data_IF_250004238981
#
_entry.id   IF_250004238981
#
_cell.length_a   1.000
_cell.length_b   1.000
_cell.length_c   1.000
_cell.angle_alpha   90.00
_cell.angle_beta   90.00
_cell.angle_gamma   90.00
#
_symmetry.space_group_name_H-M   'P 1'
#
loop_
_entity.id
_entity.type
_entity.pdbx_description
1 polymer ?
#
# COMPACT_ATOMS: atom_id res chain seq x y z
N UNK A 1 7.63 54.79 61.56
CA UNK A 1 6.40 55.07 62.16
C UNK A 1 5.57 54.13 62.48
N UNK A 2 5.80 53.11 63.73
CA UNK A 2 5.01 52.14 64.12
C UNK A 2 3.52 52.50 63.82
N UNK A 3 2.76 51.83 63.25
CA UNK A 3 1.62 51.33 64.41
C UNK A 3 0.82 50.19 63.77
N UNK A 4 0.71 49.55 65.09
CA UNK A 4 -0.58 48.18 64.94
C UNK A 4 -1.81 47.42 64.98
N UNK A 5 -1.99 46.49 64.63
CA UNK A 5 -2.78 45.74 64.28
C UNK A 5 -4.21 46.18 65.23
N UNK A 6 -5.43 45.96 64.41
CA UNK A 6 -6.57 45.33 65.40
C UNK A 6 -6.96 44.03 64.66
N UNK A 7 -7.31 42.85 65.47
CA UNK A 7 -7.73 41.77 65.21
C UNK A 7 -9.34 41.47 65.40
N UNK A 8 -10.05 40.21 64.63
CA UNK A 8 -10.97 40.03 64.91
C UNK A 8 -12.82 40.36 65.49
N UNK A 9 -13.69 39.28 64.75
CA UNK A 9 -14.01 38.25 65.24
C UNK A 9 -14.23 37.35 63.57
N UNK A 10 -14.14 36.45 62.95
CA UNK A 10 -14.85 34.86 63.86
C UNK A 10 -16.38 34.59 63.59
N UNK A 11 -17.03 34.31 62.86
CA UNK A 11 -18.29 33.74 62.57
C UNK A 11 -18.15 32.27 61.05
N UNK A 12 -18.16 31.10 62.04
CA UNK A 12 -18.61 29.82 61.53
C UNK A 12 -19.86 29.62 62.15
N UNK A 13 -20.46 28.95 61.32
CA UNK A 13 -20.80 27.69 60.47
C UNK A 13 -21.83 27.94 59.71
N UNK A 14 -21.73 26.70 58.52
CA UNK A 14 -22.41 25.68 58.49
C UNK A 14 -22.01 24.91 57.35
N UNK A 15 -22.26 23.55 57.50
CA UNK A 15 -21.64 22.52 56.15
C UNK A 15 -22.26 22.67 55.32
N UNK A 16 -21.24 22.04 53.92
CA UNK A 16 -21.81 21.38 53.12
C UNK A 16 -21.13 20.54 52.24
N UNK A 17 -20.80 19.25 52.82
CA UNK A 17 -20.16 18.07 52.64
C UNK A 17 -20.11 17.93 50.90
N UNK A 18 -19.54 18.65 49.92
CA UNK A 18 -19.14 18.16 48.53
C UNK A 18 -18.22 17.31 48.29
N UNK A 19 -17.89 15.73 48.31
CA UNK A 19 -16.70 15.59 47.73
C UNK A 19 -16.51 15.50 46.53
N UNK A 20 -15.88 16.31 46.27
CA UNK A 20 -15.06 16.67 45.03
C UNK A 20 -13.64 15.86 45.03
N UNK A 21 -12.97 14.40 44.95
CA UNK A 21 -12.14 13.96 44.67
C UNK A 21 -11.31 14.71 43.63
N UNK A 22 -9.96 15.39 44.10
CA UNK A 22 -8.75 15.14 42.98
C UNK A 22 -8.99 14.07 41.80
N UNK A 23 -8.98 14.59 41.07
CA UNK A 23 -8.23 13.41 39.61
C UNK A 23 -7.70 14.65 38.64
N UNK A 24 -6.55 14.79 40.06
CA UNK A 24 -5.11 15.45 38.44
C UNK A 24 -5.04 14.10 37.55
N UNK A 25 -5.40 14.15 36.81
CA UNK A 25 -4.88 13.30 35.36
C UNK A 25 -4.67 14.37 34.20
N UNK A 26 -3.15 14.59 34.40
CA UNK A 26 -2.58 15.67 33.45
C UNK A 26 -2.39 14.29 32.25
N UNK A 27 -3.33 14.32 31.09
CA UNK A 27 -3.34 13.98 30.04
C UNK A 27 -1.61 14.30 29.20
N UNK A 28 -1.08 13.76 29.88
CA UNK A 28 0.20 12.95 29.08
C UNK A 28 -0.16 11.70 28.84
N UNK A 29 -0.41 11.89 27.53
CA UNK A 29 -0.60 10.34 26.94
C UNK A 29 0.36 9.83 26.79
N UNK A 30 1.38 9.24 27.28
CA UNK A 30 2.25 8.49 26.94
C UNK A 30 1.59 7.17 26.00
N UNK A 31 1.51 7.40 25.33
CA UNK A 31 1.55 6.25 24.51
C UNK A 31 2.85 5.43 24.59
N UNK A 32 2.21 4.24 25.18
CA UNK A 32 3.37 3.44 25.32
C UNK A 32 3.24 2.18 24.31
N UNK A 33 4.83 3.03 23.22
CA UNK A 33 4.98 2.39 22.32
C UNK A 33 5.10 0.80 22.63
N UNK A 34 3.86 0.67 21.88
CA UNK A 34 3.60 -1.19 21.90
C UNK A 34 5.18 -1.75 20.73
N UNK A 35 5.84 -2.36 21.31
CA UNK A 35 7.72 -2.67 21.43
C UNK A 35 7.79 -3.25 19.41
N UNK A 36 6.21 -3.80 18.98
CA UNK A 36 6.28 -4.66 18.27
C UNK A 36 5.76 -3.40 16.67
N UNK A 37 4.92 -2.35 17.09
CA UNK A 37 4.52 -1.59 16.08
C UNK A 37 5.63 -0.73 15.11
N UNK A 38 6.90 -0.41 15.67
CA UNK A 38 7.95 0.08 15.11
C UNK A 38 8.74 -0.85 14.18
N UNK A 39 8.97 -2.25 14.40
CA UNK A 39 9.48 -3.42 13.81
C UNK A 39 8.83 -3.90 12.61
N UNK A 40 6.98 -3.65 12.56
CA UNK A 40 6.18 -4.04 11.93
C UNK A 40 6.15 -2.62 10.92
N UNK A 41 6.42 -1.33 11.37
CA UNK A 41 6.24 -0.06 10.37
C UNK A 41 7.48 -0.20 9.81
N UNK A 42 9.18 -0.59 10.53
CA UNK A 42 10.52 -0.79 9.24
C UNK A 42 10.10 -1.73 8.16
N UNK A 43 10.08 -3.06 8.73
CA UNK A 43 9.56 -4.66 8.24
C UNK A 43 8.10 -3.51 6.77
N UNK A 44 7.65 -2.84 6.78
CA UNK A 44 6.41 -2.88 5.80
C UNK A 44 7.29 -1.53 5.22
N UNK A 45 8.31 -0.82 5.44
CA UNK A 45 9.32 -0.10 4.39
C UNK A 45 10.12 -0.28 4.01
N UNK A 46 10.80 -1.87 4.54
CA UNK A 46 11.60 -2.59 3.82
C UNK A 46 11.48 -3.60 2.70
N UNK A 47 10.02 -4.00 3.03
CA UNK A 47 9.21 -4.79 1.87
C UNK A 47 8.58 -3.97 1.15
N UNK A 48 8.49 -2.93 1.01
CA UNK A 48 8.16 -1.88 -0.29
C UNK A 48 9.25 -1.42 -0.79
N UNK A 49 10.83 -0.92 -0.23
CA UNK A 49 11.49 -1.39 -1.00
C UNK A 49 12.03 -2.07 -1.56
N UNK A 50 11.81 -2.91 -1.46
CA UNK A 50 12.56 -4.43 -1.90
C UNK A 50 11.27 -4.91 -2.93
N UNK A 51 10.14 -4.40 -3.19
CA UNK A 51 9.16 -4.62 -3.99
C UNK A 51 9.36 -3.08 -5.27
N UNK A 52 9.87 -2.08 -4.74
CA UNK A 52 10.44 -1.14 -5.77
C UNK A 52 11.47 -1.57 -6.37
N UNK A 53 12.94 -1.87 -5.62
CA UNK A 53 13.97 -1.79 -6.33
C UNK A 53 14.03 -3.34 -7.05
N UNK A 54 13.11 -4.38 -7.22
CA UNK A 54 12.76 -5.65 -7.80
C UNK A 54 11.81 -5.06 -9.16
N UNK A 55 11.01 -4.67 -9.03
CA UNK A 55 10.12 -4.04 -10.09
C UNK A 55 11.05 -3.14 -11.22
N UNK A 56 11.66 -2.06 -10.79
CA UNK A 56 12.65 -1.01 -11.30
C UNK A 56 13.63 -1.97 -11.82
N UNK A 57 13.76 -2.79 -11.62
CA UNK A 57 15.05 -3.75 -12.11
C UNK A 57 16.74 -3.08 -11.56
N UNK A 58 16.81 -2.43 -10.28
CA UNK A 58 17.49 -1.91 -9.42
C UNK A 58 18.09 -3.65 -8.80
N UNK A 59 19.08 -3.92 -9.65
CA UNK A 59 19.58 -5.24 -9.04
C UNK A 59 20.40 -4.89 -8.06
N UNK A 60 21.24 -3.77 -7.63
CA UNK A 60 22.18 -3.47 -6.60
C UNK A 60 21.74 -2.70 -5.37
N UNK A 61 20.39 -2.23 -5.27
CA UNK A 61 20.00 -2.10 -4.84
C UNK A 61 19.03 -3.35 -4.11
N UNK A 62 18.29 -4.08 -4.64
CA UNK A 62 17.89 -5.05 -4.21
C UNK A 62 18.69 -6.15 -3.57
N UNK A 63 19.99 -6.28 -4.17
CA UNK A 63 20.61 -7.03 -3.65
C UNK A 63 21.08 -6.34 -2.14
N UNK A 64 21.20 -5.41 -1.65
CA UNK A 64 21.69 -4.57 -0.74
C UNK A 64 20.45 -4.99 0.02
N UNK A 65 19.16 -4.73 0.01
CA UNK A 65 17.86 -4.93 0.52
C UNK A 65 18.06 -6.16 1.27
N UNK A 66 17.98 -7.10 0.28
CA UNK A 66 17.78 -8.25 0.93
C UNK A 66 19.28 -9.15 1.55
N UNK A 67 19.94 -8.48 1.97
CA UNK A 67 21.44 -8.64 2.18
C UNK A 67 21.00 -7.98 3.71
N UNK A 68 20.64 -7.09 3.92
CA UNK A 68 20.35 -6.20 5.10
C UNK A 68 19.01 -6.99 6.12
N UNK A 69 17.95 -7.42 5.03
CA UNK A 69 17.32 -8.26 5.14
C UNK A 69 17.94 -9.66 6.60
N UNK A 70 19.38 -10.67 6.24
CA UNK A 70 19.85 -11.34 7.14
C UNK A 70 20.18 -11.21 8.48
N UNK A 71 20.39 -9.75 8.60
CA UNK A 71 20.81 -9.06 10.20
C UNK A 71 19.48 -8.57 10.86
N UNK A 72 17.89 -8.73 10.17
CA UNK A 72 16.86 -8.59 10.81
C UNK A 72 15.98 -9.44 11.47
N UNK A 73 16.70 -9.80 12.88
CA UNK A 73 16.24 -10.64 13.97
C UNK A 73 14.00 -10.49 13.75
N UNK A 74 13.44 -11.06 13.02
CA UNK A 74 11.79 -10.58 13.18
C UNK A 74 11.17 -11.95 13.42
N UNK A 75 9.92 -11.14 14.31
CA UNK A 75 8.75 -12.14 15.01
C UNK A 75 8.30 -12.51 13.20
N UNK A 76 7.92 -13.87 13.43
CA UNK A 76 6.98 -14.45 12.66
C UNK A 76 5.94 -13.93 11.94
N UNK A 77 5.06 -13.33 13.23
CA UNK A 77 4.07 -12.82 13.03
C UNK A 77 3.81 -11.45 12.05
N UNK A 78 5.31 -10.66 12.19
CA UNK A 78 5.49 -9.38 11.90
C UNK A 78 6.07 -9.87 10.53
N UNK A 79 6.89 -10.69 9.89
CA UNK A 79 6.97 -11.12 8.65
C UNK A 79 5.53 -11.03 7.88
N UNK A 80 4.58 -11.81 8.37
CA UNK A 80 3.17 -11.75 7.89
C UNK A 80 2.19 -11.42 7.42
N UNK A 81 2.13 -10.27 8.75
CA UNK A 81 1.48 -8.90 8.85
C UNK A 81 1.86 -7.68 7.77
N UNK A 82 3.29 -8.06 7.38
CA UNK A 82 4.03 -6.84 5.90
C UNK A 82 4.06 -7.58 4.98
N UNK A 83 4.23 -8.98 4.57
CA UNK A 83 4.22 -9.74 3.32
C UNK A 83 5.62 -9.68 3.11
N UNK A 84 6.53 -9.73 4.20
CA UNK A 84 7.83 -9.94 4.01
C UNK A 84 8.35 -11.62 3.95
N UNK A 85 7.46 -12.23 4.36
CA UNK A 85 7.59 -13.62 4.30
C UNK A 85 7.28 -13.83 2.38
N UNK A 86 6.39 -13.49 2.16
CA UNK A 86 6.05 -13.42 0.49
C UNK A 86 7.27 -12.99 -0.21
N UNK A 87 7.84 -12.05 -0.03
CA UNK A 87 8.96 -11.40 -0.96
C UNK A 87 10.07 -12.19 -0.59
N UNK A 88 10.60 -13.05 0.84
CA UNK A 88 11.78 -13.56 0.64
C UNK A 88 11.83 -15.02 0.04
N UNK A 89 10.46 -15.67 0.41
CA UNK A 89 10.28 -16.86 -0.35
C UNK A 89 9.90 -16.69 -2.00
N UNK A 90 9.86 -15.67 -2.76
CA UNK A 90 9.76 -15.39 -3.91
C UNK A 90 10.88 -15.71 -4.75
N UNK A 91 10.54 -17.16 -5.59
CA UNK A 91 11.60 -17.57 -6.76
C UNK A 91 11.76 -16.22 -7.64
N UNK A 92 10.94 -16.12 -8.08
CA UNK A 92 10.78 -14.66 -9.01
C UNK A 92 11.65 -13.39 -8.99
N UNK A 93 11.21 -12.98 -7.54
CA UNK A 93 12.68 -11.94 -6.90
C UNK A 93 13.96 -12.86 -7.31
N UNK A 94 14.52 -13.43 -6.60
CA UNK A 94 15.71 -14.02 -6.56
C UNK A 94 16.20 -14.37 -7.89
N UNK A 95 15.43 -15.27 -8.76
CA UNK A 95 16.07 -15.03 -10.33
C UNK A 95 16.23 -13.42 -10.88
N UNK A 96 15.98 -12.66 -10.06
CA UNK A 96 16.25 -11.40 -10.66
C UNK A 96 17.83 -10.96 -10.28
N UNK A 97 18.33 -11.46 -9.78
CA UNK A 97 19.80 -11.04 -9.24
C UNK A 97 21.01 -12.23 -9.78
N UNK A 98 22.08 -12.00 -10.31
CA UNK A 98 23.03 -12.83 -11.01
C UNK A 98 23.00 -14.36 -10.21
N UNK A 99 23.26 -15.46 -10.81
CA UNK A 99 23.54 -16.73 -10.78
C UNK A 99 24.55 -17.03 -9.71
N UNK A 100 25.45 -15.99 -9.65
CA UNK A 100 26.54 -16.08 -8.45
C UNK A 100 26.00 -16.05 -6.83
N UNK A 101 24.18 -15.54 -6.88
CA UNK A 101 24.02 -15.09 -5.71
C UNK A 101 23.09 -16.54 -5.23
N UNK A 102 22.72 -17.63 -6.15
CA UNK A 102 22.02 -18.27 -5.46
C UNK A 102 22.28 -19.49 -4.42
N UNK A 103 23.48 -19.80 -4.52
CA UNK A 103 24.08 -20.38 -3.69
C UNK A 103 24.07 -19.58 -2.18
N UNK A 104 24.22 -17.83 -2.17
CA UNK A 104 23.93 -17.71 -0.78
C UNK A 104 22.05 -17.22 -0.47
N UNK A 105 21.77 -17.22 -1.77
CA UNK A 105 20.52 -17.05 -1.46
C UNK A 105 19.63 -18.34 -0.51
N UNK A 106 20.49 -19.39 -1.01
CA UNK A 106 20.03 -20.87 -0.22
C UNK A 106 20.43 -20.79 1.82
N UNK A 107 21.46 -19.95 1.87
CA UNK A 107 22.01 -19.56 3.11
C UNK A 107 20.94 -18.53 4.15
N UNK A 108 21.17 -18.09 3.23
CA UNK A 108 19.85 -16.73 4.22
C UNK A 108 18.31 -17.12 3.69
N UNK A 109 17.84 -17.86 3.07
CA UNK A 109 16.47 -18.27 2.95
C UNK A 109 16.31 -19.33 4.35
N UNK A 110 18.03 -20.38 4.13
CA UNK A 110 17.55 -21.33 5.16
C UNK A 110 17.85 -20.73 6.90
N UNK A 111 18.25 -19.73 7.18
CA UNK A 111 18.94 -18.81 8.30
C UNK A 111 17.41 -18.14 8.50
N UNK A 112 16.55 -17.25 7.73
CA UNK A 112 15.31 -16.84 7.89
C UNK A 112 14.60 -17.64 8.25
N UNK A 113 14.44 -18.85 7.41
CA UNK A 113 13.35 -20.49 7.99
C UNK A 113 13.44 -20.76 8.73
N UNK A 114 14.84 -20.72 10.08
CA UNK A 114 14.96 -20.73 11.08
C UNK A 114 14.33 -20.38 11.91
N UNK A 115 14.74 -18.82 11.82
CA UNK A 115 14.30 -17.56 12.65
C UNK A 115 12.34 -17.50 13.13
N UNK A 116 12.00 -17.62 11.85
CA UNK A 116 10.42 -17.82 11.81
C UNK A 116 9.78 -18.68 12.26
N UNK A 117 10.51 -19.91 12.27
CA UNK A 117 9.72 -20.89 13.06
C UNK A 117 9.41 -21.10 14.24
N UNK A 118 10.68 -20.05 15.12
CA UNK A 118 10.79 -19.94 16.44
C UNK A 118 9.57 -18.95 17.37
N UNK A 119 8.98 -19.08 16.76
CA UNK A 119 7.39 -17.62 16.92
C UNK A 119 6.11 -18.73 16.66
N UNK A 120 5.32 -18.91 17.75
CA UNK A 120 3.71 -19.54 17.56
C UNK A 120 3.45 -18.89 16.53
N UNK A 121 2.42 -19.69 16.22
CA UNK A 121 1.63 -19.30 14.58
C UNK A 121 0.39 -18.70 15.30
N UNK A 122 -0.37 -17.62 15.49
CA UNK A 122 -1.36 -17.13 15.69
C UNK A 122 -2.44 -17.32 13.91
N UNK A 123 -3.38 -17.93 14.16
CA UNK A 123 -4.44 -17.48 13.16
C UNK A 123 -4.76 -16.11 12.75
N UNK A 124 -4.06 -15.15 12.21
CA UNK A 124 -4.37 -13.87 11.80
C UNK A 124 -3.94 -13.73 10.04
N UNK A 125 -5.41 -13.08 9.46
CA UNK A 125 -5.56 -12.83 8.34
C UNK A 125 -3.99 -12.13 7.66
N UNK A 126 -3.62 -12.98 7.11
CA UNK A 126 -1.99 -12.61 5.82
C UNK A 126 -2.78 -11.70 5.14
N UNK A 127 -2.13 -10.33 5.47
CA UNK A 127 -2.19 -9.03 4.39
C UNK A 127 -1.30 -9.63 3.46
N UNK A 128 -1.65 -9.91 2.02
CA UNK A 128 -1.07 -9.97 0.67
C UNK A 128 -0.07 -8.36 0.17
N UNK A 129 1.13 -8.31 0.30
CA UNK A 129 1.69 -7.28 -0.02
C UNK A 129 1.68 -7.06 -1.38
N UNK A 130 1.08 -8.24 -2.04
CA UNK A 130 0.87 -7.77 -4.00
C UNK A 130 -0.53 -8.12 -3.71
N UNK A 131 -1.35 -7.96 -3.18
CA UNK A 131 -2.83 -8.14 -3.65
C UNK A 131 -3.81 -9.59 -3.87
N UNK A 132 -2.95 -10.43 -3.11
CA UNK A 132 -3.01 -11.56 -3.13
C UNK A 132 -2.75 -12.53 -4.43
N UNK A 133 -1.55 -11.26 -5.44
CA UNK A 133 -1.27 -11.78 -6.65
C UNK A 133 0.41 -12.83 -6.06
N UNK A 134 0.64 -13.88 -6.83
CA UNK A 134 1.80 -14.75 -7.07
C UNK A 134 3.16 -13.56 -7.58
N UNK A 135 4.21 -13.53 -7.04
CA UNK A 135 5.40 -12.39 -7.40
C UNK A 135 4.83 -12.14 -8.97
N UNK A 136 5.53 -13.28 -9.57
CA UNK A 136 5.85 -13.45 -11.01
C UNK A 136 4.31 -12.58 -12.10
N UNK A 137 3.08 -13.02 -11.48
CA UNK A 137 1.81 -12.07 -11.57
C UNK A 137 1.44 -10.71 -11.34
N UNK A 138 1.87 -10.35 -10.68
CA UNK A 138 2.52 -9.04 -9.80
C UNK A 138 3.24 -7.97 -10.93
N UNK A 139 4.32 -8.99 -11.11
CA UNK A 139 4.87 -7.75 -11.81
C UNK A 139 4.66 -7.47 -12.89
N UNK A 140 4.11 -9.23 -13.77
CA UNK A 140 3.28 -8.70 -14.96
C UNK A 140 2.34 -7.65 -14.81
N UNK A 141 1.32 -7.61 -13.76
CA UNK A 141 0.43 -6.40 -13.65
C UNK A 141 0.77 -5.33 -13.97
N UNK A 142 2.20 -5.23 -13.07
CA UNK A 142 2.83 -3.72 -13.29
C UNK A 142 3.32 -3.21 -14.48
N UNK A 143 4.04 -4.41 -14.84
CA UNK A 143 4.48 -3.93 -16.48
C UNK A 143 3.01 -4.04 -17.07
N UNK A 144 1.99 -4.22 -16.93
CA UNK A 144 0.88 -3.88 -18.15
C UNK A 144 0.33 -2.45 -17.94
N UNK A 145 0.50 -2.04 -16.39
CA UNK A 145 -0.12 -0.78 -16.13
C UNK A 145 1.27 0.24 -16.37
N UNK A 146 2.32 -0.05 -16.39
CA UNK A 146 3.20 1.17 -16.65
C UNK A 146 3.59 1.11 -18.02
N UNK A 147 3.14 0.12 -18.98
CA UNK A 147 3.03 0.42 -20.61
C UNK A 147 1.74 1.33 -20.78
N UNK A 148 0.69 0.49 -20.38
CA UNK A 148 -0.38 1.55 -20.37
C UNK A 148 -0.50 3.44 -20.11
N UNK A 149 0.39 3.36 -18.96
CA UNK A 149 0.71 5.01 -18.64
C UNK A 149 1.91 5.47 -19.51
N UNK A 150 2.62 4.97 -19.91
CA UNK A 150 3.59 5.45 -20.66
C UNK A 150 2.70 5.74 -22.12
N UNK A 151 2.51 4.70 -22.88
CA UNK A 151 1.58 4.88 -23.92
C UNK A 151 0.77 6.22 -23.59
N UNK A 152 0.08 6.22 -22.98
CA UNK A 152 -0.76 7.09 -22.63
C UNK A 152 -0.34 8.97 -22.85
N UNK A 153 0.59 9.18 -22.46
CA UNK A 153 1.84 10.05 -22.26
C UNK A 153 2.44 10.15 -23.89
N UNK A 154 2.15 9.21 -24.38
CA UNK A 154 2.87 9.19 -25.98
C UNK A 154 4.66 8.99 -25.74
N UNK A 155 4.75 8.78 -24.65
CA UNK A 155 6.48 7.77 -24.45
C UNK A 155 6.78 6.79 -25.17
N UNK A 156 7.26 7.23 -26.33
CA UNK A 156 7.24 6.22 -27.28
C UNK A 156 8.43 5.01 -27.42
N UNK A 157 9.72 5.24 -26.91
CA UNK A 157 11.04 4.83 -26.73
C UNK A 157 11.57 4.38 -25.36
N UNK A 158 11.33 5.86 -24.48
CA UNK A 158 11.93 4.96 -23.21
C UNK A 158 10.63 5.34 -21.93
N UNK A 159 10.68 4.32 -21.66
CA UNK A 159 9.40 4.55 -19.99
C UNK A 159 9.96 5.47 -19.37
N UNK A 160 9.39 6.31 -19.02
CA UNK A 160 10.59 7.28 -17.54
C UNK A 160 10.46 6.29 -16.37
N UNK A 161 11.36 6.42 -15.30
CA UNK A 161 11.27 5.32 -14.14
C UNK A 161 10.23 5.64 -13.14
N UNK A 162 9.86 7.33 -13.14
CA UNK A 162 8.36 7.00 -12.58
C UNK A 162 7.50 6.88 -13.15
N UNK A 163 6.93 6.25 -13.97
CA UNK A 163 6.28 5.01 -14.85
C UNK A 163 5.62 3.99 -14.15
N UNK A 164 7.17 3.16 -13.70
CA UNK A 164 7.00 2.36 -13.01
C UNK A 164 6.95 2.25 -11.83
N UNK A 165 6.83 3.42 -11.28
CA UNK A 165 6.67 3.67 -9.39
C UNK A 165 5.25 4.10 -9.34
N UNK A 166 4.69 5.12 -10.65
CA UNK A 166 2.58 5.02 -10.13
C UNK A 166 1.98 4.01 -10.66
N UNK A 167 2.75 2.90 -11.76
CA UNK A 167 2.13 1.37 -11.84
C UNK A 167 2.27 0.89 -10.62
N UNK A 168 3.24 0.45 -9.87
CA UNK A 168 3.23 -0.39 -8.27
C UNK A 168 2.69 0.01 -7.40
N UNK A 169 2.18 1.73 -7.27
CA UNK A 169 1.41 2.06 -6.63
C UNK A 169 -0.20 1.98 -6.68
N UNK A 170 -0.61 1.95 -7.91
CA UNK A 170 -1.81 1.16 -8.57
C UNK A 170 -1.93 -0.26 -8.03
N UNK A 171 -1.39 -1.04 -8.23
CA UNK A 171 -1.05 -2.27 -8.71
C UNK A 171 -1.33 -3.03 -7.34
N UNK A 172 -0.35 -2.35 -6.21
CA UNK A 172 -0.27 -2.66 -4.95
C UNK A 172 -1.33 -2.30 -3.70
N UNK A 173 -2.40 -1.22 -4.88
CA UNK A 173 -3.46 -1.11 -4.21
C UNK A 173 -4.67 -1.86 -4.55
N UNK A 174 -4.39 -3.09 -5.36
CA UNK A 174 -5.50 -3.92 -6.12
C UNK A 174 -5.93 -3.42 -7.51
N UNK A 175 -5.17 -2.30 -8.01
CA UNK A 175 -6.03 -1.90 -9.32
C UNK A 175 -5.37 -2.27 -10.48
N UNK A 176 -5.97 -4.08 -10.61
CA UNK A 176 -4.37 -4.72 -11.56
C UNK A 176 -4.89 -4.56 -13.06
N UNK A 177 -6.25 -3.45 -13.38
CA UNK A 177 -6.15 -2.89 -14.78
C UNK A 177 -6.14 -1.75 -14.81
N UNK A 178 -5.98 -0.65 -15.77
CA UNK A 178 -6.38 0.36 -16.38
C UNK A 178 -7.91 0.58 -15.92
N UNK A 179 -8.90 -0.58 -16.14
CA UNK A 179 -10.09 -0.39 -16.10
C UNK A 179 -10.28 -0.10 -14.89
N UNK A 180 -9.75 -0.18 -13.75
CA UNK A 180 -10.09 -0.51 -12.41
C UNK A 180 -9.99 0.88 -12.12
N UNK A 181 -10.02 1.92 -12.61
CA UNK A 181 -9.64 3.11 -12.39
C UNK A 181 -11.24 3.74 -12.25
N UNK A 182 -12.30 3.19 -13.31
CA UNK A 182 -13.75 3.64 -13.64
C UNK A 182 -14.35 3.76 -12.47
N UNK A 183 -14.61 4.82 -12.53
CA UNK A 183 -16.10 5.46 -11.10
C UNK A 183 -15.15 6.18 -10.11
N UNK A 184 -13.47 6.34 -10.21
CA UNK A 184 -12.81 7.31 -9.40
C UNK A 184 -13.12 8.60 -9.80
N UNK A 185 -13.05 9.67 -8.92
CA UNK A 185 -13.34 11.19 -9.18
C UNK A 185 -11.36 11.75 -9.44
N UNK A 186 -11.22 12.49 -10.36
CA UNK A 186 -9.93 12.73 -10.35
C UNK A 186 -8.76 13.40 -9.36
N UNK A 187 -9.64 13.90 -8.35
CA UNK A 187 -9.22 14.11 -7.03
C UNK A 187 -8.25 13.35 -5.92
N UNK A 188 -9.04 11.83 -6.41
CA UNK A 188 -7.94 10.99 -5.70
C UNK A 188 -6.78 10.51 -5.79
N UNK A 189 -6.52 11.39 -6.72
CA UNK A 189 -4.94 10.91 -7.99
C UNK A 189 -3.97 11.25 -6.57
N UNK A 190 -4.12 12.58 -5.17
CA UNK A 190 -3.49 12.91 -4.55
C UNK A 190 -3.34 11.60 -3.20
N UNK A 191 -4.25 11.07 -2.73
CA UNK A 191 -4.10 9.68 -2.37
C UNK A 191 -3.29 8.76 -2.86
N UNK A 192 -3.04 8.52 -4.06
CA UNK A 192 -1.90 7.54 -4.43
C UNK A 192 -0.60 7.57 -4.30
N UNK A 193 -0.24 9.25 -4.65
CA UNK A 193 0.99 9.83 -5.13
C UNK A 193 1.30 11.07 -4.40
N UNK A 194 2.10 11.45 -3.65
CA UNK A 194 2.92 12.90 -3.15
C UNK A 194 2.98 13.69 -4.49
N UNK A 195 3.79 12.50 -5.42
CA UNK A 195 4.39 13.50 -7.01
C UNK A 195 3.66 14.48 -7.70
N UNK A 196 3.91 15.58 -8.18
CA UNK A 196 3.19 16.12 -9.19
C UNK A 196 2.52 15.87 -10.22
N UNK A 197 3.68 15.14 -10.80
CA UNK A 197 3.95 14.42 -12.43
C UNK A 197 2.62 13.26 -12.27
N UNK A 198 2.93 12.44 -11.58
CA UNK A 198 2.22 11.17 -11.41
C UNK A 198 0.93 12.00 -10.77
N UNK A 199 0.53 12.30 -10.14
CA UNK A 199 -1.12 13.01 -10.06
C UNK A 199 -1.21 13.51 -11.27
N UNK A 200 -0.83 14.30 -12.11
CA UNK A 200 -1.23 15.29 -13.23
C UNK A 200 -1.61 13.91 -13.90
N UNK A 201 -1.05 12.91 -14.15
CA UNK A 201 -1.21 11.67 -15.18
C UNK A 201 -2.20 10.84 -14.81
N UNK A 202 -2.03 10.34 -13.40
CA UNK A 202 -3.45 9.56 -12.87
C UNK A 202 -4.29 10.38 -12.95
N UNK A 203 -4.34 11.17 -12.62
CA UNK A 203 -6.21 12.59 -12.96
C UNK A 203 -6.32 12.56 -14.18
N UNK A 204 -5.25 12.62 -15.77
CA UNK A 204 -6.21 12.83 -16.95
C UNK A 204 -6.35 10.71 -17.05
N UNK A 205 -5.65 10.19 -16.67
CA UNK A 205 -5.66 9.14 -16.80
C UNK A 205 -7.61 8.51 -16.40
N UNK A 206 -7.92 9.17 -15.35
CA UNK A 206 -9.20 8.81 -14.76
C UNK A 206 -10.50 9.35 -15.41
N UNK A 207 -10.24 10.81 -15.74
CA UNK A 207 -10.86 11.35 -16.83
C UNK A 207 -11.38 10.50 -18.07
N UNK A 208 -10.16 10.05 -18.69
CA UNK A 208 -10.63 9.55 -19.84
C UNK A 208 -10.82 7.96 -19.58
N UNK A 209 -10.95 7.32 -18.63
CA UNK A 209 -11.05 5.81 -18.66
C UNK A 209 -12.59 6.27 -18.63
N UNK A 210 -12.75 7.14 -17.35
CA UNK A 210 -14.80 7.87 -17.06
C UNK A 210 -15.39 7.91 -18.80
N UNK A 211 -14.55 8.52 -19.22
CA UNK A 211 -15.25 9.03 -20.55
C UNK A 211 -15.53 8.28 -21.55
N UNK A 212 -14.39 7.46 -21.75
CA UNK A 212 -14.24 5.87 -22.81
C UNK A 212 -15.31 4.95 -21.99
N UNK A 213 -15.72 5.11 -20.94
CA UNK A 213 -16.82 3.96 -20.70
C UNK A 213 -17.97 4.67 -20.37
N UNK A 214 -18.32 6.18 -19.88
CA UNK A 214 -19.85 7.16 -20.39
C UNK A 214 -20.09 6.95 -22.09
N UNK A 215 -19.03 7.15 -22.91
CA UNK A 215 -19.48 6.91 -24.68
C UNK A 215 -20.42 5.53 -24.70
N UNK A 216 -19.38 4.67 -24.40
CA UNK A 216 -19.54 3.28 -24.65
C UNK A 216 -20.61 2.85 -24.25
N UNK A 217 -20.96 3.05 -22.99
CA UNK A 217 -22.72 2.69 -22.10
C UNK A 217 -23.63 3.87 -23.05
N UNK A 218 -23.15 5.20 -23.49
CA UNK A 218 -24.44 5.48 -24.24
C UNK A 218 -24.35 4.88 -25.34
N UNK A 219 -23.06 4.57 -26.20
CA UNK A 219 -23.57 3.78 -27.48
C UNK A 219 -24.03 2.36 -27.19
N UNK A 220 -24.20 2.06 -26.58
CA UNK A 220 -24.96 0.44 -26.23
C UNK A 220 -26.04 0.84 -26.04
N UNK A 221 -26.52 1.91 -25.12
CA UNK A 221 -27.59 2.12 -25.02
C UNK A 221 -28.85 2.83 -25.91
N UNK A 222 -27.48 3.26 -27.31
CA UNK A 222 -28.09 4.30 -28.45
C UNK A 222 -28.46 2.50 -29.25
N UNK A 223 -27.96 1.78 -29.34
CA UNK A 223 -28.25 0.48 -30.04
C UNK A 223 -28.76 0.00 -29.47
N UNK A 224 -29.52 -0.77 -28.18
CA UNK A 224 -30.64 -1.09 -27.71
C UNK A 224 -31.59 -0.16 -27.85
N UNK A 225 -31.54 1.12 -28.00
CA UNK A 225 -32.96 1.79 -28.70
C UNK A 225 -33.47 2.01 -29.65
N UNK A 226 -32.37 1.38 -30.73
CA UNK A 226 -32.49 1.43 -32.20
C UNK A 226 -32.85 -0.47 -31.96
N UNK A 227 -33.71 -1.11 -31.53
CA UNK A 227 -33.29 -2.47 -32.06
C UNK A 227 -33.11 -3.28 -32.76
N UNK A 228 -31.45 -2.90 -32.06
CA UNK A 228 -30.62 -4.22 -32.84
C UNK A 228 -30.39 -5.00 -32.49
N UNK A 229 -30.53 -6.33 -33.48
CA UNK A 229 -30.94 -7.60 -33.24
C UNK A 229 -29.42 -8.14 -31.78
N UNK A 230 -30.17 -8.42 -30.89
CA UNK A 230 -30.11 -9.81 -29.82
C UNK A 230 -28.04 -9.88 -30.09
N UNK A 231 -28.22 -11.03 -31.35
CA UNK A 231 -27.00 -11.68 -31.54
C UNK A 231 -25.48 -10.71 -31.38
N UNK A 232 -25.89 -9.49 -31.57
CA UNK A 232 -24.87 -7.89 -31.51
C UNK A 232 -24.54 -7.51 -30.40
N UNK A 233 -25.48 -7.32 -29.26
CA UNK A 233 -25.79 -7.46 -27.92
C UNK A 233 -24.53 -7.86 -27.17
N UNK A 234 -24.89 -9.45 -27.59
CA UNK A 234 -23.77 -10.65 -26.49
C UNK A 234 -22.73 -10.73 -27.00
N UNK A 235 -22.42 -9.91 -28.60
CA UNK A 235 -20.97 -9.79 -28.64
C UNK A 235 -20.52 -8.65 -28.03
N UNK A 236 -21.57 -7.28 -27.81
CA UNK A 236 -20.91 -6.60 -27.29
C UNK A 236 -20.53 -6.79 -25.83
N UNK A 237 -21.73 -7.03 -25.10
CA UNK A 237 -21.48 -7.47 -23.50
C UNK A 237 -20.11 -8.58 -23.53
N UNK A 238 -20.55 -9.81 -24.33
CA UNK A 238 -18.51 -10.53 -24.24
C UNK A 238 -17.23 -9.55 -24.22
N UNK A 239 -17.47 -8.60 -25.34
CA UNK A 239 -16.20 -7.37 -25.44
C UNK A 239 -16.00 -6.93 -24.35
N UNK A 240 -17.37 -6.72 -23.50
CA UNK A 240 -17.28 -5.62 -22.23
C UNK A 240 -16.61 -6.39 -21.03
N UNK A 241 -17.57 -7.60 -21.03
CA UNK A 241 -16.62 -8.63 -19.83
C UNK A 241 -15.83 -8.88 -20.13
N UNK A 242 -14.85 -9.39 -21.02
CA UNK A 242 -13.11 -9.44 -21.33
C UNK A 242 -12.63 -8.20 -20.76
N UNK A 243 -12.85 -6.99 -20.95
CA UNK A 243 -12.49 -5.92 -20.72
C UNK A 243 -11.89 -5.96 -18.86
N UNK A 244 -13.25 -6.24 -18.29
CA UNK A 244 -12.82 -6.37 -16.93
C UNK A 244 -12.43 -7.49 -16.18
N UNK A 245 -11.61 -8.57 -16.60
CA UNK A 245 -10.95 -9.75 -16.69
C UNK A 245 -9.77 -9.72 -16.93
#
# INVERSE_FOLDING_TARGET
MEQQSPRKPVLKPAGSTSLVKKVGLSSASRQARVPGADVESRLRKWADSVMTAWVTRDQARLLRLLTQATGLQCARLALARTGAAILLNSSSIWASLPDSWNEKRQGAVTRWKQLARLSPAQNETKKHPLCGLEPGDFLMAVNRMKNYIAAEEFAIVDTAPWHASLALKLVARGFLSPYHLEGLGPEVAKEFTAEVQEQAVLSRLIVKINNQQMRGRAQFQKELALGADMPNLNKINARWSLRRR
#
